data_IF_162923286233
#
_entry.id   IF_162923286233
#
_cell.length_a   1.000
_cell.length_b   1.000
_cell.length_c   1.000
_cell.angle_alpha   90.00
_cell.angle_beta   90.00
_cell.angle_gamma   90.00
#
_symmetry.space_group_name_H-M   'P 1'
#
loop_
_entity.id
_entity.type
_entity.pdbx_description
1 polymer ?
#
# COMPACT_ATOMS: atom_id res chain seq x y z
N UNK A 1 0.69 -2.24 4.21
CA UNK A 1 0.05 -3.60 4.18
C UNK A 1 1.11 -4.77 3.00
N UNK A 2 1.48 -3.90 2.27
CA UNK A 2 2.90 -4.53 1.56
C UNK A 2 3.39 -6.29 1.83
N UNK A 3 4.10 -5.43 3.30
CA UNK A 3 5.09 -6.54 4.03
C UNK A 3 4.39 -7.26 4.54
N UNK A 4 3.37 -7.05 5.10
CA UNK A 4 2.35 -8.39 5.52
C UNK A 4 1.87 -9.88 4.67
N UNK A 5 1.51 -8.98 3.32
CA UNK A 5 1.00 -9.73 2.29
C UNK A 5 2.19 -10.47 1.53
N UNK A 6 3.32 -9.66 1.02
CA UNK A 6 4.01 -10.50 0.01
C UNK A 6 5.04 -11.16 0.95
N UNK A 7 5.75 -10.54 2.07
CA UNK A 7 6.89 -10.77 3.03
C UNK A 7 7.42 -12.19 3.08
N UNK A 8 5.98 -13.46 3.52
CA UNK A 8 5.62 -14.63 3.62
C UNK A 8 6.43 -15.38 2.51
N UNK A 9 5.91 -14.65 0.96
CA UNK A 9 6.39 -15.38 0.07
C UNK A 9 7.73 -15.66 -0.29
N UNK A 10 8.54 -14.49 0.03
CA UNK A 10 10.15 -14.36 -0.34
C UNK A 10 10.80 -15.06 1.00
N UNK A 11 10.10 -14.92 2.15
CA UNK A 11 11.04 -15.26 3.72
C UNK A 11 10.63 -16.30 4.36
N UNK A 12 9.55 -16.64 4.36
CA UNK A 12 8.68 -18.24 4.64
C UNK A 12 8.00 -18.50 3.38
N UNK A 13 8.48 -18.58 2.20
CA UNK A 13 7.60 -20.10 1.45
C UNK A 13 8.11 -21.07 1.78
N UNK A 14 8.64 -21.67 2.54
CA UNK A 14 8.69 -23.29 3.24
C UNK A 14 8.05 -23.50 4.02
N UNK A 15 7.50 -22.53 5.13
CA UNK A 15 6.93 -22.46 6.16
C UNK A 15 5.39 -22.56 5.90
N UNK A 16 5.20 -23.68 7.30
CA UNK A 16 3.80 -23.94 7.29
C UNK A 16 2.69 -22.86 7.15
N UNK A 17 1.69 -22.90 7.19
CA UNK A 17 0.68 -21.82 7.04
C UNK A 17 0.63 -20.97 8.00
N UNK A 18 0.64 -21.54 9.26
CA UNK A 18 -0.12 -21.31 10.48
C UNK A 18 1.09 -19.72 11.03
N UNK A 19 2.49 -20.03 10.81
CA UNK A 19 3.46 -19.10 10.65
C UNK A 19 3.23 -18.14 9.51
N UNK A 20 3.38 -18.37 8.35
CA UNK A 20 2.92 -17.10 7.71
C UNK A 20 1.64 -16.08 8.15
N UNK A 21 0.86 -16.87 8.90
CA UNK A 21 -0.40 -15.90 9.12
C UNK A 21 -0.21 -15.34 10.48
N UNK A 22 0.68 -15.90 11.76
CA UNK A 22 1.10 -14.92 12.73
C UNK A 22 2.37 -14.11 12.22
N UNK A 23 3.56 -14.60 11.50
CA UNK A 23 3.89 -13.13 11.09
C UNK A 23 3.79 -12.04 10.64
N UNK A 24 2.90 -12.58 9.66
CA UNK A 24 1.85 -11.50 8.40
C UNK A 24 1.13 -10.34 10.05
N UNK A 25 0.42 -11.04 10.65
CA UNK A 25 -0.35 -10.31 11.60
C UNK A 25 0.85 -9.56 12.57
N UNK A 26 1.68 -9.93 12.92
CA UNK A 26 2.79 -9.08 13.78
C UNK A 26 3.23 -8.03 12.60
N UNK A 27 3.56 -8.30 11.76
CA UNK A 27 3.86 -6.89 10.65
C UNK A 27 2.92 -6.11 10.00
N UNK A 28 1.58 -6.64 9.98
CA UNK A 28 0.31 -6.05 9.61
C UNK A 28 0.03 -4.91 11.04
N UNK A 29 0.44 -5.20 12.04
CA UNK A 29 -0.22 -4.36 13.29
C UNK A 29 0.88 -3.46 13.44
N UNK A 30 2.20 -3.61 12.83
CA UNK A 30 3.04 -1.94 12.55
C UNK A 30 2.67 -1.25 11.43
N UNK A 31 1.71 -2.18 10.52
CA UNK A 31 1.34 -0.94 9.19
C UNK A 31 0.01 -0.29 9.57
N UNK A 32 -0.36 -0.79 10.18
CA UNK A 32 -2.04 -0.24 11.00
C UNK A 32 -1.59 0.46 11.87
N UNK A 33 -0.77 0.31 12.80
CA UNK A 33 -0.21 1.91 13.63
C UNK A 33 0.06 3.56 12.72
N UNK A 34 0.59 3.15 11.64
CA UNK A 34 0.96 4.25 10.63
C UNK A 34 -0.23 4.42 10.01
N UNK A 35 -1.11 3.70 9.91
CA UNK A 35 -2.41 4.06 8.52
C UNK A 35 -3.56 4.58 9.08
N UNK A 36 -3.19 3.88 10.76
CA UNK A 36 -4.81 4.53 11.44
C UNK A 36 -5.11 6.00 11.86
N UNK A 37 -3.59 6.68 12.61
CA UNK A 37 -3.82 7.81 12.67
C UNK A 37 -3.06 8.94 11.63
N UNK A 38 -2.56 8.35 10.40
CA UNK A 38 -2.95 8.98 9.06
C UNK A 38 -4.04 9.16 8.29
N UNK A 39 -5.02 8.21 8.56
CA UNK A 39 -6.37 8.44 8.35
C UNK A 39 -7.28 9.93 9.06
N UNK A 40 -6.78 9.35 10.62
CA UNK A 40 -7.51 10.97 11.26
C UNK A 40 -7.18 11.94 11.32
N UNK A 41 -5.65 12.00 10.74
CA UNK A 41 -5.51 13.06 11.01
C UNK A 41 -5.93 13.94 9.57
N UNK A 42 -6.34 12.96 8.19
CA UNK A 42 -6.76 13.95 6.99
C UNK A 42 -8.53 14.03 7.38
N UNK A 43 -8.87 13.11 8.40
CA UNK A 43 -10.62 13.34 8.35
C UNK A 43 -10.35 14.68 9.11
N UNK A 44 -9.47 14.72 10.48
CA UNK A 44 -9.94 16.15 10.93
C UNK A 44 -9.65 17.32 10.06
N UNK A 45 -8.47 17.04 8.83
CA UNK A 45 -8.22 18.21 7.87
C UNK A 45 -9.74 18.44 7.38
N UNK A 46 -10.56 17.84 7.28
CA UNK A 46 -11.73 17.76 5.84
C UNK A 46 -12.22 17.24 4.99
N UNK A 47 -10.87 16.47 5.07
CA UNK A 47 -10.84 15.17 4.11
C UNK A 47 -12.22 14.15 3.79
N UNK A 48 -12.42 14.16 2.46
CA UNK A 48 -13.63 12.89 2.33
C UNK A 48 -13.13 11.36 2.41
N UNK A 49 -14.12 10.70 2.18
CA UNK A 49 -13.89 9.47 2.68
C UNK A 49 -13.14 9.00 1.44
N UNK A 50 -13.35 9.49 0.13
CA UNK A 50 -13.20 9.22 -1.13
C UNK A 50 -11.27 9.47 -1.88
N UNK A 51 -11.79 10.95 -1.09
CA UNK A 51 -10.16 11.33 -1.12
C UNK A 51 -9.12 10.53 -0.39
N UNK A 52 -9.45 10.04 0.99
CA UNK A 52 -8.56 9.41 2.02
C UNK A 52 -8.21 7.66 1.00
N UNK A 53 -9.08 7.53 0.29
CA UNK A 53 -9.27 6.19 -0.19
C UNK A 53 -8.32 6.12 -1.35
N UNK A 54 -8.46 7.24 -2.10
CA UNK A 54 -7.43 7.48 -3.27
C UNK A 54 -5.96 7.41 -2.93
N UNK A 55 -5.73 8.64 -1.82
CA UNK A 55 -4.49 8.88 -1.59
C UNK A 55 -3.69 7.65 -0.70
N UNK A 56 -4.93 6.72 -0.25
CA UNK A 56 -3.67 5.57 0.34
C UNK A 56 -3.77 4.35 -1.21
N UNK A 57 -4.53 4.68 -2.32
CA UNK A 57 -4.10 3.70 -3.17
C UNK A 57 -2.73 4.12 -3.90
N UNK A 58 -2.44 5.48 -4.19
CA UNK A 58 -1.29 6.05 -4.28
C UNK A 58 -0.16 5.87 -3.74
N UNK A 59 -0.55 6.11 -2.51
CA UNK A 59 0.99 5.61 -1.16
C UNK A 59 1.18 4.17 -1.37
N UNK A 60 -0.11 2.78 -1.79
CA UNK A 60 0.22 1.80 -1.88
C UNK A 60 0.95 1.36 -3.07
N UNK A 61 0.68 1.95 -4.11
CA UNK A 61 1.69 1.94 -5.40
C UNK A 61 2.91 2.21 -5.27
N UNK A 62 3.55 3.67 -4.68
CA UNK A 62 4.43 4.33 -4.33
C UNK A 62 5.53 3.34 -3.68
N UNK A 63 4.85 2.77 -2.48
CA UNK A 63 5.55 1.89 -1.56
C UNK A 63 5.56 0.37 -2.26
N UNK A 64 4.56 -0.17 -3.15
CA UNK A 64 5.02 -1.57 -3.22
C UNK A 64 5.81 -1.43 -4.64
N UNK A 65 6.35 -0.67 -5.50
CA UNK A 65 6.93 -0.73 -7.00
C UNK A 65 8.50 -0.47 -5.90
N UNK A 66 8.98 0.58 -5.10
CA UNK A 66 10.49 -0.18 -5.01
C UNK A 66 10.45 -0.84 -4.03
N UNK A 67 9.40 -1.69 -3.49
CA UNK A 67 9.19 -2.99 -2.46
C UNK A 67 9.66 -3.91 -3.41
N UNK A 68 8.74 -4.38 -4.62
CA UNK A 68 9.14 -5.05 -5.76
C UNK A 68 10.32 -5.35 -6.11
N UNK A 69 10.93 -3.95 -6.68
CA UNK A 69 12.31 -4.05 -7.11
C UNK A 69 13.41 -4.40 -6.08
N UNK A 70 13.89 -4.27 -5.15
CA UNK A 70 14.10 -4.09 -3.87
C UNK A 70 14.21 -5.96 -3.76
N UNK A 71 12.65 -6.07 -2.89
CA UNK A 71 12.53 -7.35 -2.68
C UNK A 71 12.60 -8.33 -3.59
N UNK A 72 11.74 -8.87 -4.29
CA UNK A 72 11.73 -9.58 -5.76
C UNK A 72 12.57 -10.01 -6.87
N UNK A 73 13.46 -8.28 -6.51
CA UNK A 73 14.30 -8.06 -7.86
C UNK A 73 13.58 -8.14 -9.16
N UNK A 74 12.19 -8.34 -9.16
CA UNK A 74 11.63 -8.46 -10.65
C UNK A 74 12.29 -7.20 -11.09
N UNK A 75 11.82 -7.31 -12.48
CA UNK A 75 12.05 -6.35 -13.12
C UNK A 75 11.51 -4.88 -13.69
N UNK A 76 11.74 -3.99 -13.45
CA UNK A 76 10.82 -2.44 -13.50
C UNK A 76 9.91 -2.70 -14.50
N UNK A 77 8.33 -3.02 -14.54
CA UNK A 77 8.03 -2.80 -15.87
C UNK A 77 6.97 -1.28 -15.97
N UNK A 78 7.19 -1.04 -16.96
CA UNK A 78 6.53 0.66 -17.48
C UNK A 78 4.88 0.56 -17.35
N UNK A 79 4.14 -0.87 -16.86
CA UNK A 79 3.41 -0.69 -16.41
C UNK A 79 2.85 -0.38 -15.14
N UNK A 80 3.53 0.11 -14.48
CA UNK A 80 4.03 0.79 -13.03
C UNK A 80 3.70 2.53 -13.21
N UNK A 81 4.41 2.64 -14.22
CA UNK A 81 3.99 4.04 -14.92
C UNK A 81 2.62 4.16 -15.24
N UNK A 82 2.32 3.78 -16.48
CA UNK A 82 1.13 3.65 -16.70
C UNK A 82 -0.03 3.68 -15.52
N UNK A 83 -0.34 2.73 -14.74
CA UNK A 83 -1.14 2.62 -13.17
C UNK A 83 -0.88 3.95 -12.47
N UNK A 84 0.19 4.36 -12.45
CA UNK A 84 0.47 5.49 -11.55
C UNK A 84 0.03 6.76 -12.50
N UNK A 85 0.14 6.74 -13.82
CA UNK A 85 -0.44 7.77 -14.67
C UNK A 85 -2.28 7.61 -14.51
N UNK A 86 -2.54 6.53 -14.25
CA UNK A 86 -3.82 6.44 -14.16
C UNK A 86 -4.39 6.95 -13.13
N UNK A 87 -3.67 6.89 -11.97
CA UNK A 87 -4.07 7.12 -10.17
C UNK A 87 -4.28 8.40 -10.58
N UNK A 88 -3.16 9.38 -10.94
CA UNK A 88 -2.96 10.49 -10.90
C UNK A 88 -4.56 11.18 -12.05
N UNK A 89 -4.95 10.54 -12.84
CA UNK A 89 -6.42 10.34 -13.43
C UNK A 89 -7.63 10.88 -12.04
N UNK A 90 -7.50 9.71 -11.53
CA UNK A 90 -8.44 9.69 -10.22
C UNK A 90 -8.44 10.57 -9.30
N UNK A 91 -7.09 11.33 -8.53
CA UNK A 91 -6.53 12.27 -7.88
C UNK A 91 -7.48 13.16 -8.36
N UNK A 92 -7.20 13.74 -9.78
CA UNK A 92 -7.90 15.01 -10.44
C UNK A 92 -9.20 15.20 -10.07
N UNK A 93 -9.97 13.82 -10.76
CA UNK A 93 -11.46 13.40 -10.72
C UNK A 93 -12.02 13.92 -8.97
N UNK A 94 -11.29 13.00 -7.56
CA UNK A 94 -11.87 13.19 -6.46
C UNK A 94 -11.45 14.89 -5.96
N UNK A 95 -10.61 15.30 -6.18
CA UNK A 95 -10.17 16.36 -5.73
C UNK A 95 -10.54 17.89 -6.55
N UNK A 96 -11.26 17.41 -7.43
CA UNK A 96 -11.80 19.03 -8.39
C UNK A 96 -12.86 19.49 -8.07
N UNK A 97 -13.42 18.46 -7.17
CA UNK A 97 -14.38 19.72 -6.52
C UNK A 97 -14.67 19.75 -5.41
N UNK A 98 -13.76 19.95 -4.33
CA UNK A 98 -13.28 20.69 -3.18
C UNK A 98 -12.58 21.86 -3.59
#
# INVERSE_FOLDING_TARGET
MTLAWYGHLKFLHGAPLWQAILFGWLIALLEYSFMIPATRLLAQQGWSLGEMKITQEVVTLLVFVPFMIFLFKQPFKLDYVWAGLCLLGCVYFIFRNQ
#
